data_IF_745490754204
#
_entry.id   IF_745490754204
#
_cell.length_a   1.000
_cell.length_b   1.000
_cell.length_c   1.000
_cell.angle_alpha   90.00
_cell.angle_beta   90.00
_cell.angle_gamma   90.00
#
_symmetry.space_group_name_H-M   'P 1'
#
loop_
_entity.id
_entity.type
_entity.pdbx_description
1 polymer ?
#
# COMPACT_ATOMS: atom_id res chain seq x y z
N UNK A 1 -29.01 12.23 14.38
CA UNK A 1 -27.85 11.85 14.87
C UNK A 1 -26.70 12.59 13.62
N UNK A 2 -26.25 13.65 13.90
CA UNK A 2 -25.00 14.21 13.24
C UNK A 2 -24.25 13.00 12.73
N UNK A 3 -23.76 13.31 11.82
CA UNK A 3 -22.49 12.90 11.06
C UNK A 3 -21.28 13.61 10.99
N UNK A 4 -20.74 13.56 12.48
CA UNK A 4 -19.31 14.59 11.83
C UNK A 4 -18.89 14.27 10.96
N UNK A 5 -18.85 15.24 10.08
CA UNK A 5 -17.61 15.43 8.67
C UNK A 5 -16.25 14.83 9.41
N UNK A 6 -16.27 13.53 8.70
CA UNK A 6 -15.24 13.02 9.45
C UNK A 6 -14.11 13.90 8.34
N UNK A 7 -12.88 14.36 9.18
CA UNK A 7 -11.84 15.52 8.25
C UNK A 7 -11.09 14.38 7.17
N UNK A 8 -11.37 15.06 5.87
CA UNK A 8 -10.59 13.92 5.19
C UNK A 8 -9.06 13.94 5.33
N UNK A 9 -8.49 12.96 4.95
CA UNK A 9 -7.03 11.98 5.22
C UNK A 9 -6.45 13.59 4.78
N UNK A 10 -5.67 13.94 5.55
CA UNK A 10 -4.11 14.56 4.76
C UNK A 10 -3.04 13.70 4.12
N UNK A 11 -2.82 12.89 4.75
CA UNK A 11 -1.40 11.78 4.44
C UNK A 11 -2.00 10.27 4.03
N UNK A 12 -1.51 9.85 3.31
CA UNK A 12 -1.19 8.78 2.50
C UNK A 12 -0.32 8.03 3.06
N UNK A 13 0.11 7.32 3.85
CA UNK A 13 1.55 6.68 4.57
C UNK A 13 1.84 5.49 3.18
N UNK A 14 3.09 5.24 2.43
CA UNK A 14 3.49 4.26 1.50
C UNK A 14 4.11 3.20 2.15
N UNK A 15 4.08 2.01 2.38
CA UNK A 15 3.94 0.86 2.91
C UNK A 15 4.15 -0.32 2.10
N UNK A 16 5.32 0.07 0.69
CA UNK A 16 5.79 -0.92 -0.02
C UNK A 16 7.15 -0.10 -0.15
N UNK A 17 7.89 -1.56 -1.57
CA UNK A 17 9.10 -1.60 -2.02
C UNK A 17 8.84 -0.48 -3.38
N UNK A 18 8.22 -0.32 -4.41
CA UNK A 18 8.21 0.22 -5.37
C UNK A 18 7.67 1.40 -4.91
N UNK A 19 7.53 2.29 -6.29
CA UNK A 19 6.93 3.76 -6.55
C UNK A 19 5.25 3.71 -6.87
N UNK A 20 4.58 4.98 -6.14
CA UNK A 20 2.99 4.73 -6.26
C UNK A 20 3.32 5.14 -7.91
N UNK A 21 1.89 4.69 -8.65
CA UNK A 21 1.71 4.80 -10.20
C UNK A 21 1.64 6.23 -10.48
N UNK A 22 1.02 6.58 -11.41
CA UNK A 22 0.80 8.00 -11.49
C UNK A 22 -0.63 8.08 -11.85
N UNK A 23 -1.41 6.44 -11.57
CA UNK A 23 -2.72 5.86 -12.20
C UNK A 23 -2.96 5.54 -10.37
N UNK A 24 -2.17 4.77 -9.25
CA UNK A 24 -2.44 4.99 -8.12
C UNK A 24 -2.60 6.62 -8.03
N UNK A 25 -1.67 7.22 -7.58
CA UNK A 25 -1.61 8.78 -7.28
C UNK A 25 -2.89 9.28 -7.85
N UNK A 26 -3.89 9.47 -9.13
CA UNK A 26 -4.45 10.01 -9.32
C UNK A 26 -5.79 9.40 -8.75
N UNK A 27 -6.12 8.18 -8.52
CA UNK A 27 -7.24 7.44 -8.12
C UNK A 27 -7.27 8.35 -6.49
N UNK A 28 -6.51 8.19 -6.22
CA UNK A 28 -6.22 8.51 -4.69
C UNK A 28 -6.85 9.87 -4.49
N UNK A 29 -6.16 10.86 -5.61
CA UNK A 29 -5.95 12.20 -4.92
C UNK A 29 -7.64 12.70 -5.65
N UNK A 30 -8.16 11.38 -6.66
CA UNK A 30 -9.60 11.67 -6.96
C UNK A 30 -10.63 11.38 -5.72
N UNK A 31 -10.28 10.60 -4.75
CA UNK A 31 -11.21 9.85 -4.03
C UNK A 31 -11.12 10.51 -2.47
N UNK A 32 -10.09 11.01 -2.46
CA UNK A 32 -9.80 11.50 -1.05
C UNK A 32 -9.22 13.43 -0.96
N UNK A 33 -8.72 13.49 -2.18
CA UNK A 33 -8.36 14.83 -2.35
C UNK A 33 -7.12 15.52 -2.76
N UNK A 34 -7.10 16.49 -3.55
CA UNK A 34 -5.38 16.94 -4.08
C UNK A 34 -4.77 17.16 -3.25
N UNK A 35 -5.24 17.77 -2.13
CA UNK A 35 -4.57 18.49 -1.20
C UNK A 35 -3.59 16.45 -0.44
N UNK A 36 -3.91 15.86 -0.85
CA UNK A 36 -2.97 14.16 -0.16
C UNK A 36 -1.58 14.40 -0.92
N UNK A 37 -1.04 14.14 0.73
CA UNK A 37 0.68 14.18 0.53
C UNK A 37 1.08 12.56 0.94
N UNK A 38 1.73 12.17 -0.17
CA UNK A 38 2.15 11.09 -0.38
C UNK A 38 3.65 10.81 0.44
N UNK A 39 3.34 9.48 1.79
CA UNK A 39 4.45 9.75 2.53
C UNK A 39 4.97 8.64 2.19
N UNK A 40 6.86 8.45 1.76
CA UNK A 40 6.90 7.16 1.50
C UNK A 40 7.50 6.99 2.89
N UNK A 41 7.88 5.19 2.36
CA UNK A 41 9.47 4.62 3.01
C UNK A 41 10.63 5.40 3.09
N UNK A 42 11.27 5.86 4.76
CA UNK A 42 12.59 6.32 5.09
C UNK A 42 13.44 5.31 4.38
N UNK A 43 14.69 5.56 3.33
CA UNK A 43 15.80 4.52 2.82
C UNK A 43 15.60 3.45 3.75
N UNK A 44 16.27 3.29 4.59
CA UNK A 44 16.72 2.22 5.56
C UNK A 44 15.13 1.25 5.85
N UNK A 45 13.88 1.83 6.37
CA UNK A 45 13.08 0.91 6.27
C UNK A 45 11.84 0.48 4.96
N UNK A 46 12.01 1.20 4.09
CA UNK A 46 12.24 0.81 2.28
C UNK A 46 13.15 -0.26 2.21
N UNK A 47 14.13 -0.61 2.76
CA UNK A 47 15.04 -1.64 2.47
C UNK A 47 14.59 -3.00 3.07
N UNK A 48 14.22 -2.45 4.96
CA UNK A 48 13.94 -3.60 5.32
C UNK A 48 12.54 -4.46 5.07
N UNK A 49 11.30 -3.27 4.39
CA UNK A 49 10.36 -4.09 3.99
C UNK A 49 10.41 -4.64 2.73
N UNK A 50 11.06 -4.55 1.64
CA UNK A 50 12.07 -5.33 0.81
C UNK A 50 12.92 -6.44 0.83
N UNK A 51 12.93 -6.81 2.13
CA UNK A 51 13.48 -7.87 2.98
C UNK A 51 13.36 -8.49 3.75
N UNK A 52 11.67 -8.24 3.98
CA UNK A 52 11.00 -8.98 5.31
C UNK A 52 11.48 -10.80 5.14
N UNK A 53 12.35 -11.59 6.24
CA UNK A 53 12.71 -12.20 6.34
C UNK A 53 12.16 -13.40 6.15
N UNK A 54 11.73 -14.61 4.81
CA UNK A 54 11.38 -15.93 5.08
C UNK A 54 11.50 -16.83 5.90
N UNK A 55 12.71 -16.85 6.57
CA UNK A 55 13.32 -17.87 7.27
C UNK A 55 12.85 -17.54 9.17
N UNK A 56 12.14 -16.35 8.94
CA UNK A 56 11.59 -16.07 10.80
C UNK A 56 10.11 -16.59 10.90
N UNK A 57 9.73 -17.30 11.60
CA UNK A 57 8.65 -17.69 12.07
C UNK A 57 7.76 -16.49 12.48
N UNK A 58 8.54 -15.38 13.27
CA UNK A 58 7.61 -14.46 13.99
C UNK A 58 8.32 -13.52 13.60
N UNK A 59 6.90 -12.63 13.17
CA UNK A 59 7.34 -10.99 12.54
C UNK A 59 7.38 -9.59 13.38
N UNK A 60 6.23 -9.78 14.34
CA UNK A 60 6.26 -8.71 15.17
C UNK A 60 7.41 -7.81 15.64
N UNK A 61 8.70 -8.55 16.13
CA UNK A 61 9.66 -7.49 16.39
C UNK A 61 10.54 -7.01 15.09
N UNK A 62 10.70 -7.79 13.81
CA UNK A 62 11.11 -7.48 12.78
C UNK A 62 10.27 -5.87 12.14
N UNK A 63 8.78 -6.08 12.29
CA UNK A 63 7.96 -4.65 11.83
C UNK A 63 7.55 -3.50 13.23
N UNK A 64 8.70 -3.64 14.11
CA UNK A 64 8.78 -2.47 14.99
C UNK A 64 8.68 -1.11 14.78
N UNK A 65 10.33 -1.09 14.18
CA UNK A 65 10.79 0.48 13.17
C UNK A 65 9.14 1.05 12.34
N UNK A 66 8.68 -0.01 11.82
CA UNK A 66 7.52 0.71 10.65
C UNK A 66 6.11 1.10 11.41
N UNK A 67 6.26 0.14 12.65
CA UNK A 67 4.77 0.63 13.97
C UNK A 67 5.82 2.00 14.30
N UNK A 68 6.65 2.54 14.88
CA UNK A 68 7.52 3.61 15.48
C UNK A 68 7.63 4.35 14.46
N UNK A 69 7.55 4.38 13.26
CA UNK A 69 7.50 5.17 12.08
C UNK A 69 6.09 5.96 11.94
N UNK A 70 5.09 5.23 11.97
CA UNK A 70 3.87 6.00 11.95
C UNK A 70 3.36 6.53 12.92
N UNK A 71 3.80 5.75 14.19
CA UNK A 71 3.15 6.59 15.67
C UNK A 71 3.76 8.02 15.64
N UNK A 72 5.37 8.22 14.99
CA UNK A 72 5.36 9.64 14.92
C UNK A 72 5.01 10.39 13.96
N UNK A 73 4.63 10.09 12.56
CA UNK A 73 4.25 10.98 11.96
C UNK A 73 3.04 10.71 11.32
N UNK A 74 2.23 9.91 11.91
CA UNK A 74 0.72 10.01 11.27
C UNK A 74 -0.24 10.56 12.26
N UNK A 75 -1.50 10.77 11.77
CA UNK A 75 -2.39 11.35 12.79
C UNK A 75 -3.71 10.52 12.59
N UNK A 76 -4.63 10.45 13.32
CA UNK A 76 -5.71 9.71 13.10
C UNK A 76 -6.76 10.34 11.47
N UNK A 77 -7.22 9.31 11.20
CA UNK A 77 -7.64 8.92 9.93
C UNK A 77 -6.83 9.54 9.09
N UNK A 78 -5.44 9.21 9.42
CA UNK A 78 -4.65 8.96 8.02
C UNK A 78 -4.23 7.57 7.04
N UNK A 79 -4.11 8.00 5.97
CA UNK A 79 -4.25 6.32 5.52
C UNK A 79 -2.79 5.76 5.48
N UNK A 80 -2.85 4.12 5.34
CA UNK A 80 -2.00 3.67 4.96
C UNK A 80 -2.03 2.71 3.82
N UNK A 81 -1.19 3.09 2.49
CA UNK A 81 -1.21 1.78 1.89
C UNK A 81 -0.46 0.74 2.11
N UNK A 82 -0.92 -0.66 2.25
CA UNK A 82 0.09 -1.93 2.83
C UNK A 82 0.01 -2.78 1.77
N UNK A 83 0.86 -3.16 1.29
CA UNK A 83 1.03 -4.11 0.21
C UNK A 83 2.59 -4.75 0.28
N UNK A 84 2.69 -6.08 0.26
CA UNK A 84 3.89 -7.08 0.19
C UNK A 84 3.13 -8.50 0.88
N UNK A 85 4.39 -8.61 1.43
CA UNK A 85 4.41 -10.27 2.47
C UNK A 85 3.22 -10.48 3.16
N UNK A 86 2.45 -11.29 2.89
CA UNK A 86 1.13 -11.52 3.58
C UNK A 86 1.29 -11.63 5.51
N UNK A 87 2.36 -12.08 6.39
CA UNK A 87 2.18 -11.63 7.65
C UNK A 87 2.40 -10.48 8.41
N UNK A 88 3.55 -9.87 7.31
CA UNK A 88 3.70 -8.55 7.19
C UNK A 88 2.89 -7.51 7.36
N UNK A 89 2.43 -7.56 5.81
CA UNK A 89 0.62 -6.82 5.89
C UNK A 89 -0.80 -6.95 7.39
N UNK A 90 -0.50 -8.10 7.30
CA UNK A 90 -1.52 -8.65 8.43
C UNK A 90 -1.63 -7.53 9.62
N UNK A 91 -0.28 -8.11 10.01
CA UNK A 91 0.22 -7.10 11.31
C UNK A 91 0.08 -5.35 11.25
N UNK A 92 0.44 -5.30 10.23
CA UNK A 92 0.36 -3.97 9.69
C UNK A 92 -0.97 -2.92 9.79
N UNK A 93 -1.51 -3.88 9.12
CA UNK A 93 -2.81 -3.24 8.94
C UNK A 93 -3.73 -3.41 10.26
N UNK A 94 -3.42 -4.34 11.50
CA UNK A 94 -3.72 -4.97 12.46
C UNK A 94 -3.87 -3.22 13.37
N UNK A 95 -1.99 -3.11 13.77
CA UNK A 95 -1.52 -1.66 14.31
C UNK A 95 -2.32 -0.82 13.39
N UNK A 96 -2.58 -0.90 12.17
CA UNK A 96 -2.94 0.87 12.05
C UNK A 96 -4.74 0.91 12.11
N UNK A 97 -5.23 0.06 12.22
CA UNK A 97 -6.77 0.35 12.84
C UNK A 97 -7.14 0.12 14.23
N UNK A 98 -5.80 -0.32 14.83
CA UNK A 98 -5.70 0.12 16.19
C UNK A 98 -5.09 1.62 16.41
N UNK A 99 -4.69 2.07 15.91
CA UNK A 99 -3.67 3.83 15.74
C UNK A 99 -4.80 4.41 14.89
N UNK A 100 -6.14 4.31 14.90
CA UNK A 100 -6.87 5.06 14.40
C UNK A 100 -6.88 5.62 12.91
N UNK A 101 -6.07 4.71 12.38
CA UNK A 101 -5.61 4.93 10.58
C UNK A 101 -6.21 4.41 9.82
N UNK A 102 -6.43 4.87 8.77
CA UNK A 102 -7.55 3.85 7.50
C UNK A 102 -6.02 2.86 6.63
N UNK A 103 -5.97 1.79 7.05
CA UNK A 103 -5.38 0.57 6.21
C UNK A 103 -6.37 0.98 4.85
N UNK A 104 -5.25 0.83 3.68
CA UNK A 104 -5.53 0.34 2.31
C UNK A 104 -4.73 -0.47 1.47
N UNK A 105 -5.43 -1.11 0.62
CA UNK A 105 -4.62 -1.52 -0.22
C UNK A 105 -4.98 -1.15 -2.30
N UNK A 106 -4.39 -1.80 -3.25
CA UNK A 106 -4.28 -1.43 -4.58
C UNK A 106 -4.71 -2.65 -5.03
N UNK A 107 -6.05 -2.74 -5.60
CA UNK A 107 -6.22 -3.20 -5.98
C UNK A 107 -6.09 -3.64 -8.33
N UNK A 108 -5.55 -4.41 -8.88
CA UNK A 108 -5.05 -4.37 -10.19
C UNK A 108 -5.65 -5.51 -11.09
N UNK A 109 -5.93 -5.38 -11.99
CA UNK A 109 -6.57 -5.67 -13.38
C UNK A 109 -5.20 -6.44 -13.49
N UNK A 110 -5.32 -7.55 -14.75
CA UNK A 110 -4.26 -8.55 -15.09
C UNK A 110 -4.77 -8.56 -16.46
N UNK A 111 -4.08 -8.10 -17.83
CA UNK A 111 -4.35 -7.75 -19.06
C UNK A 111 -3.10 -8.72 -19.27
N UNK A 112 -3.23 -9.50 -20.66
CA UNK A 112 -2.17 -10.50 -21.46
C UNK A 112 -2.59 -10.63 -22.59
N UNK A 113 -1.36 -10.33 -23.22
CA UNK A 113 -1.66 -10.53 -24.74
C UNK A 113 -0.69 -11.66 -25.19
N UNK A 114 -0.88 -12.39 -26.40
CA UNK A 114 -0.12 -13.02 -27.18
C UNK A 114 0.41 -12.45 -28.69
N UNK A 115 1.54 -12.94 -29.04
CA UNK A 115 2.20 -12.32 -30.12
C UNK A 115 2.65 -13.30 -30.51
N UNK A 116 2.49 -13.63 -31.96
CA UNK A 116 3.07 -15.07 -32.88
C UNK A 116 3.62 -14.34 -33.35
N UNK A 117 5.37 -14.90 -33.63
CA UNK A 117 6.12 -14.30 -34.90
C UNK A 117 5.82 -15.49 -36.25
N UNK A 118 6.41 -14.89 -37.04
CA UNK A 118 6.44 -16.22 -38.54
C UNK A 118 7.30 -16.90 -38.07
N UNK A 119 8.26 -17.12 -37.30
CA UNK A 119 9.48 -18.04 -36.83
C UNK A 119 8.50 -19.29 -36.02
N UNK A 120 7.44 -18.75 -35.66
CA UNK A 120 7.12 -19.63 -34.48
C UNK A 120 7.24 -19.72 -33.35
N UNK A 121 7.68 -18.82 -32.84
CA UNK A 121 7.95 -17.81 -31.18
C UNK A 121 6.51 -17.55 -31.04
N UNK A 122 6.69 -17.41 -29.63
CA UNK A 122 5.39 -16.69 -28.68
C UNK A 122 5.56 -16.02 -27.52
N UNK A 123 5.68 -14.91 -27.83
CA UNK A 123 5.52 -13.50 -27.04
C UNK A 123 4.39 -13.16 -26.60
N UNK A 124 4.63 -13.58 -24.93
CA UNK A 124 3.48 -13.27 -24.01
C UNK A 124 3.71 -12.16 -22.89
N UNK A 125 2.72 -11.12 -22.56
CA UNK A 125 3.33 -9.98 -22.67
C UNK A 125 1.68 -9.58 -21.27
N UNK A 126 2.67 -9.43 -20.19
CA UNK A 126 1.48 -9.50 -18.77
C UNK A 126 1.27 -8.14 -18.69
N UNK A 127 0.41 -7.42 -18.65
CA UNK A 127 0.14 -5.60 -18.03
C UNK A 127 -0.76 -5.66 -16.65
N UNK A 128 -0.37 -5.00 -15.40
CA UNK A 128 -0.82 -5.17 -14.50
C UNK A 128 -0.98 -3.46 -14.45
N UNK A 129 -2.37 -3.53 -14.16
CA UNK A 129 -3.40 -1.83 -13.99
C UNK A 129 -4.04 -1.59 -13.07
N UNK A 130 -3.49 -0.92 -12.11
CA UNK A 130 -4.40 -0.20 -10.90
C UNK A 130 -5.65 -0.14 -11.44
N UNK A 131 -6.76 -0.59 -10.65
CA UNK A 131 -8.47 -0.69 -10.80
C UNK A 131 -9.17 0.46 -9.63
N UNK A 132 -8.92 0.03 -8.52
CA UNK A 132 -9.35 0.74 -7.49
C UNK A 132 -8.38 0.55 -6.30
N UNK A 133 -8.93 1.49 -5.10
CA UNK A 133 -8.32 0.91 -3.65
C UNK A 133 -9.50 0.16 -3.17
N UNK A 134 -9.18 -0.41 -2.01
CA UNK A 134 -10.23 -0.94 -0.91
C UNK A 134 -9.54 -0.89 0.78
N UNK A 135 -10.92 -0.47 1.36
CA UNK A 135 -9.99 -0.50 2.63
C UNK A 135 -9.83 -2.06 3.08
N UNK A 136 -8.65 -1.81 3.66
CA UNK A 136 -8.83 -3.56 5.08
C UNK A 136 -9.50 -3.69 5.85
N UNK A 137 -10.83 -4.72 6.04
CA UNK A 137 -11.62 -5.03 7.31
C UNK A 137 -12.97 -4.64 7.32
N UNK A 138 -12.99 -4.82 6.04
CA UNK A 138 -14.56 -4.25 5.48
C UNK A 138 -14.80 -5.52 4.45
#
# INVERSE_FOLDING_TARGET
MNAKETAKPENMFLMFNHSLSKDQETDAQNIWGTQLQFVGLPGQLKALWAQIPADKQELFDTLAPFRTWLEKQSRPNDLVLIQGDFGATWLMVQYALNSNLVPVYSVTVRLASEERSPDGMVKNTHFFKHQMFRLYGI
#
